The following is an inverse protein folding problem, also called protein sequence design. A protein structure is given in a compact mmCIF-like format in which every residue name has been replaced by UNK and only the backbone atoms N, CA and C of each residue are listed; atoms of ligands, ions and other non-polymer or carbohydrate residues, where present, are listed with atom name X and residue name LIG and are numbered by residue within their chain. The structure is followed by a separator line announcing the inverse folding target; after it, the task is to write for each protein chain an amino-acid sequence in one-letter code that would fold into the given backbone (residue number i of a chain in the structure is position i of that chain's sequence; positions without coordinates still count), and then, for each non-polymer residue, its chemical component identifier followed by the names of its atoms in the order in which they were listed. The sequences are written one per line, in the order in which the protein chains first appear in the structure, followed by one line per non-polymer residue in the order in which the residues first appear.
data_IF_314356585819
#
_entry.id   IF_314356585819
#
_cell.length_a   1.000
_cell.length_b   1.000
_cell.length_c   1.000
_cell.angle_alpha   90.00
_cell.angle_beta   90.00
_cell.angle_gamma   90.00
#
_symmetry.space_group_name_H-M   'P 1'
#
loop_
_entity.id
_entity.type
_entity.pdbx_description
1 polymer ?
#
# COMPACT_ATOMS: atom_id res chain seq x y z
N UNK A 1 41.12 16.82 -32.04
CA UNK A 1 40.25 15.55 -32.71
C UNK A 1 40.29 14.64 -31.03
N UNK A 2 40.93 14.60 -30.39
CA UNK A 2 41.19 13.93 -29.05
C UNK A 2 40.21 14.39 -27.93
N UNK A 3 39.90 15.65 -28.15
CA UNK A 3 38.56 16.58 -27.19
C UNK A 3 37.60 16.07 -27.47
N UNK A 4 36.99 16.23 -28.86
CA UNK A 4 35.95 15.54 -28.83
C UNK A 4 35.40 14.47 -28.55
N UNK A 5 36.31 13.28 -28.43
CA UNK A 5 35.99 12.17 -27.67
C UNK A 5 35.64 12.06 -26.98
N UNK A 6 37.05 12.78 -26.04
CA UNK A 6 36.97 12.81 -24.45
C UNK A 6 35.58 13.52 -23.90
N UNK A 7 35.34 14.70 -24.82
CA UNK A 7 33.57 15.31 -24.59
C UNK A 7 32.44 14.00 -24.71
N UNK A 8 32.57 13.30 -25.85
CA UNK A 8 31.51 12.24 -26.09
C UNK A 8 31.77 11.42 -25.16
N UNK A 9 33.24 10.85 -24.85
CA UNK A 9 32.59 10.14 -23.61
C UNK A 9 32.41 9.89 -22.41
N UNK A 10 32.62 11.77 -22.22
CA UNK A 10 32.20 12.33 -20.79
C UNK A 10 30.42 12.58 -20.51
N UNK A 11 30.05 12.82 -21.97
CA UNK A 11 28.78 12.88 -22.20
C UNK A 11 27.98 11.51 -21.87
N UNK A 12 28.62 10.81 -22.21
CA UNK A 12 28.00 9.08 -22.37
C UNK A 12 27.85 9.12 -20.81
N UNK A 13 28.80 9.10 -20.01
CA UNK A 13 29.30 8.84 -18.85
C UNK A 13 27.86 9.53 -17.82
N UNK A 14 27.71 10.61 -18.13
CA UNK A 14 26.87 11.85 -17.72
C UNK A 14 25.45 11.37 -17.76
N UNK A 15 25.27 10.94 -18.82
CA UNK A 15 23.66 10.41 -19.14
C UNK A 15 23.75 8.78 -18.95
N UNK A 16 24.53 8.15 -18.63
CA UNK A 16 24.29 6.94 -17.85
C UNK A 16 24.27 7.13 -16.62
N UNK A 17 24.45 7.99 -15.49
CA UNK A 17 24.51 8.09 -14.46
C UNK A 17 23.21 8.70 -14.05
N UNK A 18 22.55 9.71 -14.95
CA UNK A 18 21.14 10.00 -15.04
C UNK A 18 19.74 9.13 -14.83
N UNK A 19 20.39 7.97 -15.80
CA UNK A 19 19.51 7.33 -16.08
C UNK A 19 19.57 6.03 -14.63
N UNK A 20 21.03 5.89 -14.25
CA UNK A 20 20.88 5.27 -12.72
C UNK A 20 20.34 5.70 -11.43
N UNK A 21 20.26 7.00 -11.53
CA UNK A 21 19.65 8.57 -10.81
C UNK A 21 17.76 8.57 -10.71
N UNK A 22 17.53 7.82 -12.02
CA UNK A 22 16.15 7.55 -12.03
C UNK A 22 15.30 6.58 -12.01
N UNK A 23 16.11 5.18 -11.05
CA UNK A 23 15.75 4.24 -10.21
C UNK A 23 15.56 5.22 -8.89
N UNK A 24 14.41 6.55 -8.39
CA UNK A 24 13.97 6.64 -7.25
C UNK A 24 13.15 5.92 -6.61
N UNK A 25 13.20 5.81 -5.34
CA UNK A 25 12.20 5.02 -4.77
C UNK A 25 10.46 5.95 -5.14
N UNK A 26 9.74 4.72 -5.72
CA UNK A 26 8.37 5.45 -6.19
C UNK A 26 7.73 6.02 -5.03
N UNK A 27 7.22 7.26 -4.60
CA UNK A 27 6.18 7.98 -3.53
C UNK A 27 5.01 7.47 -3.66
N UNK A 28 5.13 6.73 -2.30
CA UNK A 28 3.71 6.13 -2.30
C UNK A 28 2.47 6.76 -2.93
N UNK A 29 1.21 6.15 -3.18
CA UNK A 29 0.46 6.87 -4.26
C UNK A 29 -0.26 7.77 -3.40
N UNK A 30 -1.17 8.69 -3.74
CA UNK A 30 -1.79 9.53 -2.44
C UNK A 30 -3.06 8.77 -2.29
N UNK A 31 -3.56 8.30 -1.52
CA UNK A 31 -4.44 7.77 -0.58
C UNK A 31 -6.15 8.79 -0.89
N UNK A 32 -7.27 8.36 -0.93
CA UNK A 32 -8.41 9.38 -1.51
C UNK A 32 -8.88 8.45 0.77
N UNK A 33 -10.20 9.36 0.67
CA UNK A 33 -10.86 8.73 1.69
C UNK A 33 -11.38 7.52 2.02
N UNK A 34 -11.72 6.81 0.61
CA UNK A 34 -11.94 5.29 0.73
C UNK A 34 -11.05 4.36 0.98
N UNK A 35 -9.89 4.71 0.36
CA UNK A 35 -8.32 3.92 0.82
C UNK A 35 -7.88 4.12 2.09
N UNK A 36 -8.19 5.45 2.72
CA UNK A 36 -8.03 5.47 4.39
C UNK A 36 -8.71 4.85 5.41
N UNK A 37 -10.34 4.92 4.99
CA UNK A 37 -11.11 3.60 5.37
C UNK A 37 -11.10 2.35 5.42
N UNK A 38 -10.84 1.38 4.27
CA UNK A 38 -10.51 0.56 3.70
C UNK A 38 -9.09 -0.04 4.74
N UNK A 39 -8.26 0.67 4.75
CA UNK A 39 -6.70 0.89 5.64
C UNK A 39 -7.04 0.22 6.88
N UNK A 40 -8.30 1.25 7.57
CA UNK A 40 -8.62 1.36 8.89
C UNK A 40 -9.14 0.07 9.18
N UNK A 41 -10.30 0.04 8.44
CA UNK A 41 -11.03 -1.70 8.10
C UNK A 41 -9.92 -2.91 8.51
N UNK A 42 -9.73 -2.62 7.21
CA UNK A 42 -8.45 -4.22 7.15
C UNK A 42 -7.39 -4.30 8.26
N UNK A 43 -7.42 -2.90 9.03
CA UNK A 43 -6.01 -3.08 10.03
C UNK A 43 -7.06 -3.77 10.55
N UNK A 44 -7.93 -3.26 11.19
CA UNK A 44 -8.73 -3.72 12.41
C UNK A 44 -9.34 -5.17 12.23
N UNK A 45 -9.73 -5.56 11.02
CA UNK A 45 -9.65 -6.80 10.47
C UNK A 45 -9.10 -7.67 10.85
N UNK A 46 -7.35 -7.79 10.92
CA UNK A 46 -6.34 -8.58 10.74
C UNK A 46 -6.18 -8.67 12.51
N UNK A 47 -6.17 -7.51 13.04
CA UNK A 47 -5.88 -7.26 14.26
C UNK A 47 -7.28 -8.20 15.12
N UNK A 48 -8.64 -8.78 14.70
CA UNK A 48 -9.52 -9.16 15.53
C UNK A 48 -9.21 -10.77 15.15
N UNK A 49 -8.85 -10.66 13.77
CA UNK A 49 -8.90 -12.44 13.13
C UNK A 49 -7.54 -12.72 13.95
N UNK A 50 -6.76 -12.63 14.02
CA UNK A 50 -4.89 -12.79 15.24
C UNK A 50 -4.17 -13.13 13.91
N UNK A 51 -4.51 -12.89 12.69
CA UNK A 51 -3.01 -12.69 11.68
C UNK A 51 -2.71 -11.57 11.28
N UNK A 52 -1.31 -12.53 11.58
CA UNK A 52 0.04 -11.34 11.53
C UNK A 52 0.14 -10.79 10.37
N UNK A 53 0.59 -9.47 10.25
CA UNK A 53 0.17 -7.99 9.43
C UNK A 53 1.25 -9.07 8.12
N UNK A 54 2.00 -9.93 8.34
CA UNK A 54 3.17 -10.12 7.78
C UNK A 54 2.72 -11.60 6.61
N UNK A 55 1.13 -11.56 7.09
CA UNK A 55 1.04 -12.83 6.35
C UNK A 55 0.14 -12.35 5.10
N UNK A 56 0.47 -12.94 4.05
CA UNK A 56 0.08 -12.32 2.39
C UNK A 56 -1.70 -12.33 2.55
N UNK A 57 -2.46 -11.27 2.35
CA UNK A 57 -3.86 -11.06 1.88
C UNK A 57 -4.59 -12.16 1.49
N UNK A 58 -3.90 -13.25 1.34
CA UNK A 58 -4.63 -14.46 0.90
C UNK A 58 -5.45 -15.54 1.65
N UNK A 59 -5.18 -15.04 2.71
CA UNK A 59 -5.81 -16.38 3.62
C UNK A 59 -6.89 -15.63 4.68
N UNK A 60 -7.77 -16.15 4.55
CA UNK A 60 -9.15 -16.43 5.69
C UNK A 60 -9.76 -14.99 6.24
N UNK A 61 -10.37 -14.48 4.59
CA UNK A 61 -11.32 -13.49 5.54
C UNK A 61 -12.62 -14.83 6.02
N UNK A 62 -12.34 -15.92 5.92
CA UNK A 62 -13.22 -16.83 6.38
C UNK A 62 -13.33 -16.91 7.64
N UNK A 63 -12.00 -16.68 8.65
CA UNK A 63 -12.12 -16.92 10.11
C UNK A 63 -12.97 -15.68 11.11
N UNK A 64 -13.51 -14.68 10.06
CA UNK A 64 -14.49 -13.69 10.98
C UNK A 64 -15.88 -14.09 10.44
N UNK A 65 -17.00 -14.40 11.46
CA UNK A 65 -18.19 -14.19 11.09
C UNK A 65 -18.79 -13.07 9.99
N UNK A 66 -19.83 -13.65 9.11
CA UNK A 66 -20.08 -12.00 8.34
C UNK A 66 -21.21 -11.17 8.94
N UNK A 67 -21.02 -11.46 10.21
CA UNK A 67 -22.06 -10.11 11.40
C UNK A 67 -20.65 -9.25 11.51
N UNK A 68 -19.69 -10.04 12.01
CA UNK A 68 -18.71 -8.89 12.79
C UNK A 68 -18.11 -8.71 11.54
N UNK A 69 -18.16 -8.99 10.10
CA UNK A 69 -17.18 -8.25 8.59
C UNK A 69 -18.44 -6.63 8.57
N UNK A 70 -19.59 -7.24 8.54
CA UNK A 70 -20.43 -6.01 8.56
C UNK A 70 -20.60 -4.60 9.31
N UNK A 71 -20.48 -5.62 10.90
CA UNK A 71 -20.17 -4.48 11.76
C UNK A 71 -18.86 -3.65 11.81
N UNK A 72 -18.17 -3.98 11.56
CA UNK A 72 -16.92 -3.53 10.88
C UNK A 72 -17.11 -2.81 9.48
N UNK A 73 -17.88 -2.70 8.92
CA UNK A 73 -18.31 -1.94 7.57
C UNK A 73 -18.86 -0.88 8.04
N UNK A 74 -19.58 -0.95 9.08
CA UNK A 74 -20.26 0.47 9.54
C UNK A 74 -19.48 1.18 9.98
N UNK A 75 -18.91 0.69 10.97
CA UNK A 75 -17.51 1.14 12.20
C UNK A 75 -17.01 2.34 11.17
N UNK A 76 -16.44 1.96 10.20
CA UNK A 76 -15.68 2.49 9.04
C UNK A 76 -16.00 3.45 7.99
N UNK A 77 -17.64 3.31 8.14
CA UNK A 77 -18.53 3.77 7.17
C UNK A 77 -18.37 3.37 6.11
N UNK A 78 -17.74 2.37 5.62
CA UNK A 78 -17.99 1.68 4.26
C UNK A 78 -19.36 0.69 4.01
N UNK A 79 -19.77 0.60 3.05
CA UNK A 79 -20.44 -0.20 2.03
C UNK A 79 -19.95 -1.55 1.41
N UNK A 80 -20.37 -2.71 1.50
CA UNK A 80 -20.37 -3.77 0.78
C UNK A 80 -19.41 -3.40 -0.44
N UNK A 81 -20.58 -2.37 -1.17
CA UNK A 81 -20.27 -1.76 -2.86
C UNK A 81 -18.93 -1.49 -2.91
N UNK A 82 -18.99 -0.09 -1.81
CA UNK A 82 -17.51 0.51 -2.25
C UNK A 82 -16.33 -0.49 -2.06
N UNK A 83 -16.41 -1.12 -0.76
CA UNK A 83 -15.04 -2.24 -0.49
C UNK A 83 -14.98 -2.92 -2.23
N UNK A 84 -16.17 -3.59 -2.73
CA UNK A 84 -15.95 -4.44 -4.04
C UNK A 84 -15.22 -3.32 -5.15
N UNK A 85 -15.74 -2.49 -5.08
CA UNK A 85 -15.14 -1.54 -5.96
C UNK A 85 -13.81 -1.39 -6.07
N UNK A 86 -13.75 -1.34 -4.96
CA UNK A 86 -12.07 -0.26 -4.26
C UNK A 86 -11.27 -1.72 -4.60
N UNK A 87 -11.66 -2.61 -4.20
CA UNK A 87 -10.97 -4.15 -4.61
C UNK A 87 -10.46 -4.32 -6.15
N UNK A 88 -11.86 -4.19 -6.72
CA UNK A 88 -11.48 -4.56 -7.97
C UNK A 88 -10.22 -3.48 -8.57
N UNK A 89 -10.00 -2.22 -8.05
CA UNK A 89 -9.00 -1.18 -8.18
C UNK A 89 -7.75 -1.71 -7.71
N UNK A 90 -7.65 -2.04 -6.35
CA UNK A 90 -6.49 -2.66 -6.09
C UNK A 90 -5.76 -3.25 -7.26
N UNK A 91 -6.70 -4.66 -7.63
CA UNK A 91 -6.81 -5.94 -8.58
C UNK A 91 -5.81 -5.46 -9.38
N UNK A 92 -6.40 -3.88 -10.08
CA UNK A 92 -5.62 -3.79 -11.41
C UNK A 92 -4.46 -2.44 -11.29
N UNK A 93 -4.52 -2.53 -9.71
CA UNK A 93 -3.26 -1.34 -9.85
C UNK A 93 -2.38 -1.55 -8.37
N UNK A 94 -1.33 -2.61 -8.35
CA UNK A 94 -0.65 -3.25 -7.60
C UNK A 94 0.30 -2.13 -6.18
N UNK A 95 0.64 -1.14 -7.25
CA UNK A 95 0.99 0.26 -6.36
C UNK A 95 0.41 0.70 -5.28
N UNK A 96 -1.22 1.04 -5.89
CA UNK A 96 -2.12 1.54 -5.09
C UNK A 96 -2.11 0.48 -3.93
N UNK A 97 -2.33 -0.56 -3.80
CA UNK A 97 -2.66 -1.66 -3.28
C UNK A 97 -1.65 -1.39 -2.19
N UNK A 98 0.04 -1.73 -2.48
CA UNK A 98 0.85 -1.68 -1.75
C UNK A 98 0.84 -0.16 -0.14
N UNK A 99 0.58 0.70 -1.57
CA UNK A 99 0.32 2.28 -0.51
C UNK A 99 -0.88 1.77 0.56
N UNK A 100 -2.04 1.33 0.26
CA UNK A 100 -3.12 0.77 1.18
C UNK A 100 -2.69 0.05 2.10
N UNK A 101 -1.80 -1.42 1.97
CA UNK A 101 -1.08 -1.90 3.06
C UNK A 101 0.22 -1.30 3.61
N UNK A 102 1.08 -0.48 3.25
CA UNK A 102 1.44 0.25 4.23
C UNK A 102 0.83 1.47 5.27
N UNK A 103 -0.44 1.56 5.14
CA UNK A 103 -1.53 2.76 5.88
C UNK A 103 -1.60 1.60 6.65
N UNK A 104 -2.41 0.74 6.34
CA UNK A 104 -2.56 -0.83 7.48
C UNK A 104 -1.61 -0.83 8.48
N UNK A 105 -0.65 -1.03 7.86
CA UNK A 105 1.08 -1.56 8.70
C UNK A 105 0.36 -0.63 9.86
N UNK A 106 0.40 0.88 9.33
CA UNK A 106 0.86 2.25 10.19
C UNK A 106 -0.65 2.32 11.25
N UNK A 107 -1.64 1.91 10.51
CA UNK A 107 -2.98 1.92 11.66
C UNK A 107 -2.54 0.60 12.99
N UNK A 108 -2.55 -0.52 12.17
CA UNK A 108 -1.94 -1.35 13.29
C UNK A 108 -0.74 -1.18 14.01
N UNK A 109 0.24 -0.63 14.00
CA UNK A 109 1.54 0.22 14.79
C UNK A 109 0.96 1.12 15.63
N UNK A 110 -0.14 1.81 15.71
CA UNK A 110 -0.80 2.85 16.36
C UNK A 110 -1.24 1.95 17.56
N UNK A 111 -1.71 1.21 17.10
CA UNK A 111 -3.04 -0.14 17.97
C UNK A 111 -2.38 -0.53 18.90
N UNK A 112 -1.00 -1.03 18.49
CA UNK A 112 -0.37 -2.41 19.39
C UNK A 112 0.77 -1.76 20.33
N UNK A 113 1.06 -1.00 19.92
CA UNK A 113 2.13 -0.01 20.22
C UNK A 113 1.95 0.76 21.58
N UNK A 114 2.30 0.46 23.24
CA UNK A 114 1.67 1.10 24.21
C UNK A 114 2.12 3.00 24.12
N UNK A 115 1.41 3.48 24.12
CA UNK A 115 1.74 4.90 24.07
C UNK A 115 2.23 5.06 25.63
N UNK A 116 3.78 5.98 25.25
CA UNK A 116 4.01 6.52 26.71
C UNK A 116 4.18 7.55 27.02
#
# INVERSE_FOLDING_TARGET
MKCCDIIRSLCCCVALCCALAGCEEQKPLALDKDDLRIAAFYGDYLLLSGVPPDVGAGQDIALLDSTDISALLVRHELTQEALNRKIEVYKRNPYLWRSVLQQVRLVIRKKTVPVK
#
